data_IF_874041585412
#
_entry.id   IF_874041585412
#
_cell.length_a   1.000
_cell.length_b   1.000
_cell.length_c   1.000
_cell.angle_alpha   90.00
_cell.angle_beta   90.00
_cell.angle_gamma   90.00
#
_symmetry.space_group_name_H-M   'P 1'
#
loop_
_entity.id
_entity.type
_entity.pdbx_description
1 polymer ?
#
# COMPACT_ATOMS: atom_id res chain seq x y z
N UNK A 1 11.02 -13.22 14.43
CA UNK A 1 10.62 -13.00 13.44
C UNK A 1 11.36 -11.84 12.51
N UNK A 2 11.52 -12.66 11.05
CA UNK A 2 12.31 -11.85 9.79
C UNK A 2 11.58 -10.63 9.57
N UNK A 3 12.08 -9.38 8.94
CA UNK A 3 11.24 -8.27 8.00
C UNK A 3 12.45 -8.13 7.04
N UNK A 4 11.93 -8.39 6.01
CA UNK A 4 12.64 -7.46 4.98
C UNK A 4 12.07 -5.84 5.02
N UNK A 5 13.50 -5.35 4.51
CA UNK A 5 12.91 -3.58 4.52
C UNK A 5 13.63 -3.22 3.13
N UNK A 6 12.79 -2.51 2.42
CA UNK A 6 13.09 -1.91 1.28
C UNK A 6 13.50 -0.44 1.64
N UNK A 7 15.08 -0.18 0.84
CA UNK A 7 15.09 1.58 1.13
C UNK A 7 15.17 2.39 -0.17
N UNK A 8 15.27 3.60 -0.37
CA UNK A 8 15.78 4.12 -1.40
C UNK A 8 17.83 4.16 -1.09
N UNK A 9 18.39 3.74 -2.22
CA UNK A 9 19.73 3.58 -2.72
C UNK A 9 20.13 4.67 -3.47
N UNK A 10 19.55 5.32 -4.21
CA UNK A 10 19.72 6.21 -5.19
C UNK A 10 18.94 7.49 -4.68
N UNK A 11 19.68 8.75 -5.13
CA UNK A 11 18.86 10.02 -5.41
C UNK A 11 17.65 10.17 -6.20
N UNK A 12 16.30 10.59 -6.16
CA UNK A 12 15.41 10.64 -7.35
C UNK A 12 14.86 12.29 -6.61
N UNK A 13 14.13 12.43 -7.77
CA UNK A 13 13.97 13.86 -7.62
C UNK A 13 13.13 14.18 -5.81
N UNK A 14 12.87 13.65 -5.54
CA UNK A 14 11.98 13.09 -4.16
C UNK A 14 12.09 13.12 -2.58
N UNK A 15 13.86 12.26 -3.27
CA UNK A 15 14.80 11.92 -2.69
C UNK A 15 16.34 11.59 -2.44
N UNK A 16 16.63 11.54 -0.83
CA UNK A 16 18.06 11.22 -0.93
C UNK A 16 18.54 10.09 -0.31
N UNK A 17 18.48 8.83 -1.68
CA UNK A 17 18.51 7.48 -1.05
C UNK A 17 19.79 6.96 0.03
N UNK A 18 19.77 7.28 1.06
CA UNK A 18 21.02 6.05 1.92
C UNK A 18 21.17 5.23 2.31
N UNK A 19 19.91 4.22 1.68
CA UNK A 19 20.19 2.93 2.16
C UNK A 19 21.09 1.72 0.95
N UNK A 20 21.95 0.82 0.99
CA UNK A 20 22.05 -0.46 0.14
C UNK A 20 21.24 -1.48 -0.38
N UNK A 21 19.86 -1.09 -0.72
CA UNK A 21 19.11 -1.91 -1.11
C UNK A 21 18.07 -2.78 -0.04
N UNK A 22 18.31 -4.25 -0.41
CA UNK A 22 17.71 -4.88 0.92
C UNK A 22 18.10 -5.18 2.02
N UNK A 23 17.35 -5.19 3.19
CA UNK A 23 17.92 -5.39 4.58
C UNK A 23 16.93 -6.41 4.89
N UNK A 24 17.58 -7.65 5.65
CA UNK A 24 17.01 -8.07 6.53
C UNK A 24 16.81 -8.15 8.25
N UNK A 25 15.97 -8.20 9.40
CA UNK A 25 15.77 -7.94 10.67
C UNK A 25 15.76 -9.26 11.01
N UNK A 26 16.30 -9.62 12.06
CA UNK A 26 15.99 -10.53 13.39
C UNK A 26 15.67 -10.19 14.03
N UNK A 27 14.09 -10.22 14.39
CA UNK A 27 13.46 -9.30 15.56
C UNK A 27 12.57 -10.39 16.29
N UNK A 28 13.20 -10.24 17.78
CA UNK A 28 12.55 -11.24 19.21
C UNK A 28 10.90 -10.96 18.74
N UNK A 29 10.11 -11.90 18.71
CA UNK A 29 8.39 -11.28 18.79
C UNK A 29 8.55 -10.75 20.48
N UNK A 30 8.63 -11.71 21.38
CA UNK A 30 8.33 -10.96 22.81
C UNK A 30 9.03 -9.69 23.22
N UNK A 31 10.27 -9.67 22.90
CA UNK A 31 10.55 -8.23 23.37
C UNK A 31 10.61 -6.98 22.72
N UNK A 32 10.62 -7.15 21.22
CA UNK A 32 10.82 -6.40 20.03
C UNK A 32 11.94 -5.69 19.75
N UNK A 33 13.08 -6.43 19.98
CA UNK A 33 14.45 -5.55 19.79
C UNK A 33 15.04 -6.73 18.85
N UNK A 34 16.14 -6.18 18.13
CA UNK A 34 16.98 -6.80 17.37
C UNK A 34 17.93 -8.17 17.85
N UNK A 35 17.46 -9.21 17.42
CA UNK A 35 18.30 -10.82 18.09
C UNK A 35 19.83 -10.34 17.71
N UNK A 36 20.40 -10.43 18.61
CA UNK A 36 21.90 -10.65 18.61
C UNK A 36 22.36 -11.79 17.37
N UNK A 37 23.38 -11.13 16.65
CA UNK A 37 23.47 -12.42 15.21
C UNK A 37 24.63 -12.41 15.09
N UNK A 38 25.99 -12.38 16.07
CA UNK A 38 26.73 -12.49 15.95
C UNK A 38 27.52 -13.74 15.12
N UNK A 39 26.19 -14.72 14.51
CA UNK A 39 26.80 -16.21 13.91
C UNK A 39 26.11 -15.74 12.61
N UNK A 40 25.43 -14.86 12.20
CA UNK A 40 24.94 -14.44 10.64
C UNK A 40 24.75 -13.32 10.32
N UNK A 41 26.18 -13.36 9.53
CA UNK A 41 26.60 -12.26 8.43
C UNK A 41 25.73 -11.60 7.39
N UNK A 42 24.39 -12.18 7.11
CA UNK A 42 23.24 -11.36 6.62
C UNK A 42 22.14 -10.32 7.19
N UNK A 43 21.99 -10.63 8.47
CA UNK A 43 21.29 -9.52 9.37
C UNK A 43 21.42 -8.53 9.52
N UNK A 44 20.87 -7.32 9.03
CA UNK A 44 21.37 -5.90 9.06
C UNK A 44 22.68 -5.67 8.05
N UNK A 45 22.43 -6.39 7.32
CA UNK A 45 23.49 -6.09 6.64
C UNK A 45 22.62 -6.11 4.97
N UNK A 46 23.18 -5.01 4.05
CA UNK A 46 22.36 -4.49 2.74
C UNK A 46 22.90 -6.22 1.90
N UNK A 47 22.16 -6.66 1.63
CA UNK A 47 22.12 -7.76 0.48
C UNK A 47 22.28 -7.80 -0.80
N UNK A 48 21.07 -6.88 -1.44
CA UNK A 48 21.37 -6.80 -2.83
C UNK A 48 20.95 -5.55 -3.33
N UNK A 49 21.76 -4.94 -3.87
CA UNK A 49 21.70 -3.10 -4.35
C UNK A 49 22.99 -3.04 -4.93
N UNK A 50 23.18 -1.51 -5.53
CA UNK A 50 24.33 -0.85 -5.88
C UNK A 50 25.59 -1.34 -5.13
N UNK A 51 25.65 -1.01 -4.15
CA UNK A 51 26.76 -0.99 -3.17
C UNK A 51 27.39 -2.76 -2.99
N UNK A 52 26.42 -3.77 -3.21
CA UNK A 52 26.67 -4.91 -2.72
C UNK A 52 27.11 -5.54 -4.22
N UNK A 53 27.21 -4.95 -5.07
CA UNK A 53 27.74 -5.54 -6.46
C UNK A 53 26.61 -6.73 -7.28
N UNK A 54 25.62 -7.25 -6.13
CA UNK A 54 24.62 -7.88 -6.78
C UNK A 54 23.86 -7.81 -7.46
N UNK A 55 22.94 -8.04 -8.60
CA UNK A 55 22.20 -7.84 -9.28
C UNK A 55 21.52 -6.25 -9.74
N UNK A 56 21.84 -5.36 -9.25
CA UNK A 56 21.51 -4.14 -9.71
C UNK A 56 20.29 -3.66 -9.22
N UNK A 57 19.60 -3.85 -7.90
CA UNK A 57 18.45 -3.38 -7.34
C UNK A 57 18.81 -2.15 -6.90
N UNK A 58 18.14 -1.17 -8.05
CA UNK A 58 18.53 0.33 -7.15
C UNK A 58 17.05 0.81 -6.66
N UNK A 59 16.90 1.32 -5.36
CA UNK A 59 15.62 1.86 -4.52
C UNK A 59 14.87 0.55 -4.87
N UNK A 60 14.62 -0.41 -4.31
CA UNK A 60 13.89 -1.90 -3.86
C UNK A 60 12.75 -0.96 -2.91
N UNK A 61 11.69 -0.43 -3.56
CA UNK A 61 10.85 0.38 -2.88
C UNK A 61 9.50 -0.17 -2.05
N UNK A 62 9.10 -1.33 -2.72
CA UNK A 62 7.91 -2.42 -2.31
C UNK A 62 8.41 -4.00 -2.87
N UNK A 63 7.97 -4.74 -1.29
CA UNK A 63 8.24 -6.17 -1.54
C UNK A 63 7.24 -6.70 -1.55
N UNK A 64 6.44 -8.46 -1.28
CA UNK A 64 6.33 -9.01 -0.50
C UNK A 64 6.71 -10.28 -0.55
N UNK A 65 6.25 -10.95 0.56
CA UNK A 65 6.88 -12.20 1.23
C UNK A 65 5.77 -13.37 0.52
N UNK A 66 6.13 -14.54 -0.31
CA UNK A 66 5.30 -15.17 -1.01
C UNK A 66 5.31 -16.89 0.19
N UNK A 67 4.71 -17.50 0.39
CA UNK A 67 4.79 -19.60 0.61
C UNK A 67 3.71 -19.60 -0.69
N UNK A 68 4.10 -20.80 -1.22
CA UNK A 68 3.19 -21.05 -2.44
C UNK A 68 2.68 -21.97 -1.47
N UNK A 69 1.36 -22.53 -1.99
CA UNK A 69 0.71 -23.52 -1.10
C UNK A 69 1.01 -24.71 -1.25
N UNK A 70 1.07 -25.01 0.08
CA UNK A 70 1.36 -26.60 0.42
C UNK A 70 2.82 -26.52 0.53
N UNK A 71 3.43 -25.23 0.65
CA UNK A 71 5.50 -25.62 0.83
C UNK A 71 5.10 -24.94 2.59
N UNK A 72 4.22 -25.18 3.66
CA UNK A 72 4.26 -24.85 4.79
C UNK A 72 5.81 -25.42 5.61
N UNK A 73 6.60 -24.93 6.33
CA UNK A 73 7.86 -25.33 6.92
C UNK A 73 8.73 -25.25 6.15
N UNK A 74 8.32 -24.38 4.81
CA UNK A 74 10.17 -24.44 4.20
C UNK A 74 10.80 -23.83 4.91
N UNK A 75 12.22 -23.94 4.14
CA UNK A 75 13.36 -23.28 4.78
C UNK A 75 13.31 -22.16 4.06
N UNK A 76 12.74 -21.76 3.34
CA UNK A 76 12.74 -20.68 1.99
C UNK A 76 11.55 -20.31 1.81
N UNK A 77 11.51 -19.16 1.72
CA UNK A 77 10.15 -17.96 1.35
C UNK A 77 10.71 -17.11 -0.07
N UNK A 78 9.94 -17.23 -0.62
CA UNK A 78 9.83 -16.14 -2.21
C UNK A 78 9.37 -14.78 -1.92
N UNK A 79 10.49 -13.99 -2.33
CA UNK A 79 10.38 -12.69 -2.09
C UNK A 79 10.34 -11.98 -3.89
N UNK A 80 8.81 -11.52 -4.02
CA UNK A 80 8.92 -10.29 -4.98
C UNK A 80 8.77 -8.80 -4.25
N UNK A 81 10.38 -8.11 -5.26
CA UNK A 81 10.73 -7.18 -5.05
C UNK A 81 10.78 -6.07 -6.86
N UNK A 82 9.97 -4.78 -6.83
CA UNK A 82 9.88 -4.30 -7.66
C UNK A 82 11.37 -2.91 -6.82
N UNK A 83 11.77 -2.09 -7.96
CA UNK A 83 12.82 -0.96 -8.07
C UNK A 83 11.53 0.15 -8.70
N UNK A 84 11.98 1.43 -7.75
CA UNK A 84 12.01 2.35 -8.27
C UNK A 84 12.51 3.42 -9.19
N UNK A 85 12.67 3.66 -10.61
CA UNK A 85 13.36 4.29 -11.15
C UNK A 85 12.57 5.30 -11.92
N UNK A 86 13.53 6.29 -12.32
CA UNK A 86 12.80 7.45 -12.96
C UNK A 86 13.61 7.90 -14.29
N UNK A 87 14.22 7.05 -14.92
CA UNK A 87 14.89 7.27 -16.22
C UNK A 87 15.09 5.94 -16.93
N UNK A 88 14.56 5.05 -16.53
CA UNK A 88 13.86 3.69 -16.84
C UNK A 88 12.69 3.28 -16.59
N UNK A 89 12.09 2.05 -16.80
CA UNK A 89 10.91 1.52 -16.56
C UNK A 89 10.93 0.64 -15.31
N UNK A 90 12.09 0.72 -14.48
CA UNK A 90 12.46 -0.25 -12.73
C UNK A 90 12.06 -1.61 -13.69
N UNK A 91 12.20 -2.63 -12.64
CA UNK A 91 12.17 -4.17 -12.59
C UNK A 91 11.80 -4.69 -11.81
N UNK A 92 11.06 -5.89 -12.27
CA UNK A 92 10.70 -7.04 -11.18
C UNK A 92 11.12 -7.85 -11.21
N UNK A 93 11.38 -8.81 -10.07
CA UNK A 93 12.12 -9.59 -9.43
C UNK A 93 11.60 -10.56 -8.51
N UNK A 94 11.73 -11.81 -8.66
CA UNK A 94 11.71 -13.01 -7.93
C UNK A 94 13.02 -13.29 -6.66
N UNK A 95 13.25 -13.17 -5.47
CA UNK A 95 14.35 -13.79 -5.06
C UNK A 95 13.66 -14.84 -3.63
N UNK A 96 14.59 -15.44 -3.73
CA UNK A 96 14.37 -16.74 -2.55
C UNK A 96 15.18 -15.85 -1.17
N UNK A 97 14.36 -16.11 -0.12
CA UNK A 97 14.71 -15.58 1.39
C UNK A 97 15.11 -17.15 2.09
N UNK A 98 16.10 -17.34 2.94
CA UNK A 98 16.46 -18.43 3.58
C UNK A 98 16.20 -17.70 4.97
N UNK A 99 15.61 -18.30 5.68
CA UNK A 99 14.69 -18.18 6.80
C UNK A 99 15.22 -18.34 7.84
N UNK A 100 16.57 -19.70 8.13
CA UNK A 100 17.36 -19.64 8.95
C UNK A 100 19.10 -18.73 9.11
N UNK A 101 19.10 -18.74 7.83
CA UNK A 101 20.68 -17.33 7.43
C UNK A 101 20.39 -16.03 7.29
N UNK A 102 18.82 -15.68 6.76
CA UNK A 102 18.16 -14.61 6.68
C UNK A 102 19.16 -13.72 5.23
N UNK A 103 19.42 -15.24 4.44
CA UNK A 103 20.51 -14.59 3.30
C UNK A 103 19.10 -15.17 1.87
N UNK A 104 19.49 -13.58 1.04
CA UNK A 104 18.70 -12.97 -0.21
C UNK A 104 19.35 -14.05 -1.11
N UNK A 105 18.88 -14.36 -2.29
CA UNK A 105 18.99 -15.28 -3.64
C UNK A 105 18.37 -15.20 -4.43
N UNK A 106 18.28 -14.53 -5.86
CA UNK A 106 17.63 -14.74 -6.59
C UNK A 106 16.74 -16.33 -7.00
N UNK A 107 15.77 -15.79 -7.65
CA UNK A 107 15.03 -17.91 -7.41
C UNK A 107 14.90 -17.39 -9.16
N UNK A 108 15.31 -18.43 -9.80
CA UNK A 108 15.57 -18.76 -11.40
C UNK A 108 17.19 -18.27 -11.57
N UNK A 109 17.09 -17.97 -12.99
CA UNK A 109 18.23 -17.72 -13.34
C UNK A 109 18.43 -15.83 -13.09
N UNK A 110 19.65 -15.08 -12.39
CA UNK A 110 19.95 -14.16 -12.01
C UNK A 110 19.69 -12.97 -12.75
N UNK A 111 19.29 -13.23 -14.30
CA UNK A 111 19.11 -12.61 -15.61
C UNK A 111 17.01 -12.37 -15.21
N UNK A 112 16.75 -13.66 -14.61
CA UNK A 112 15.40 -13.60 -14.41
C UNK A 112 14.89 -12.12 -14.38
N UNK A 113 15.13 -10.34 -14.68
CA UNK A 113 14.52 -9.34 -14.60
C UNK A 113 13.28 -8.91 -15.49
N UNK A 114 12.00 -8.51 -15.03
CA UNK A 114 10.75 -8.64 -16.04
C UNK A 114 11.36 -6.65 -15.73
N UNK A 115 11.31 -6.25 -17.33
CA UNK A 115 11.26 -4.80 -17.11
C UNK A 115 9.34 -4.26 -16.60
N UNK A 116 9.21 -3.57 -16.02
CA UNK A 116 8.28 -3.39 -15.72
C UNK A 116 7.09 -2.04 -16.45
N UNK A 117 7.78 -1.97 -17.35
CA UNK A 117 7.04 -1.56 -18.66
C UNK A 117 7.62 -1.52 -20.19
N UNK A 118 6.49 -1.83 -21.07
CA UNK A 118 6.92 -1.89 -22.31
C UNK A 118 8.14 -1.01 -23.12
N UNK A 119 7.82 0.17 -22.60
CA UNK A 119 8.46 1.34 -22.88
C UNK A 119 9.87 1.83 -22.40
N UNK A 120 10.68 1.38 -23.40
CA UNK A 120 12.11 1.68 -22.74
C UNK A 120 12.97 2.74 -22.13
N UNK A 121 12.42 3.94 -22.46
CA UNK A 121 12.65 5.23 -22.74
C UNK A 121 11.44 6.33 -21.52
N UNK A 122 11.12 5.52 -20.91
CA UNK A 122 9.86 6.20 -19.65
C UNK A 122 10.43 5.80 -18.06
N UNK A 123 10.57 6.58 -17.64
CA UNK A 123 10.47 6.21 -15.91
C UNK A 123 9.38 5.05 -15.67
N UNK A 124 9.63 4.35 -14.86
CA UNK A 124 8.31 3.26 -14.24
C UNK A 124 7.91 3.87 -13.39
N UNK A 125 8.81 4.02 -12.19
CA UNK A 125 8.84 4.03 -10.41
C UNK A 125 7.74 2.75 -10.37
N UNK A 126 8.35 1.82 -10.50
CA UNK A 126 7.19 0.49 -10.14
C UNK A 126 7.66 0.76 -8.57
N UNK A 127 6.22 0.98 -7.74
CA UNK A 127 6.10 1.60 -6.65
C UNK A 127 5.22 0.58 -5.93
N UNK A 128 4.42 -0.99 -6.12
CA UNK A 128 3.74 -2.10 -5.88
C UNK A 128 3.87 -3.58 -6.28
N UNK A 129 3.88 -4.15 -5.51
CA UNK A 129 3.73 -5.85 -6.59
C UNK A 129 2.88 -6.83 -5.37
N UNK A 130 2.05 -7.41 -6.15
CA UNK A 130 1.18 -8.67 -5.27
C UNK A 130 1.41 -10.10 -6.40
N UNK A 131 0.98 -11.25 -5.54
CA UNK A 131 0.43 -12.41 -6.20
C UNK A 131 -1.05 -12.49 -6.37
N UNK A 132 -1.46 -13.32 -7.49
CA UNK A 132 -3.00 -13.46 -7.40
C UNK A 132 -3.04 -14.65 -6.44
N UNK A 133 -3.94 -14.99 -5.78
CA UNK A 133 -4.88 -15.52 -5.03
C UNK A 133 -4.71 -17.27 -5.71
N UNK A 134 -4.64 -17.43 -6.71
CA UNK A 134 -4.55 -18.32 -7.78
C UNK A 134 -2.93 -19.04 -7.69
N UNK A 135 -2.33 -18.13 -7.62
CA UNK A 135 -0.95 -17.95 -7.85
C UNK A 135 -0.11 -18.43 -9.26
N UNK A 136 -1.11 -17.82 -10.42
CA UNK A 136 -0.69 -17.73 -11.84
C UNK A 136 0.07 -16.67 -11.98
N UNK A 137 -0.01 -15.41 -11.40
CA UNK A 137 0.78 -14.05 -12.10
C UNK A 137 0.80 -13.29 -10.48
N UNK A 138 1.86 -13.00 -11.24
CA UNK A 138 2.81 -11.17 -10.41
C UNK A 138 2.13 -10.36 -10.98
N UNK A 139 1.81 -9.16 -9.81
CA UNK A 139 1.51 -7.49 -10.91
C UNK A 139 1.97 -6.99 -9.84
N UNK A 140 2.45 -5.59 -10.79
CA UNK A 140 3.03 -4.69 -10.15
C UNK A 140 2.58 -3.19 -10.90
N UNK A 141 2.63 -2.40 -10.24
CA UNK A 141 2.15 -1.02 -10.89
C UNK A 141 3.08 -0.39 -10.79
N UNK A 142 3.24 0.57 -12.26
CA UNK A 142 4.15 1.43 -12.35
C UNK A 142 3.78 3.33 -12.40
N UNK A 143 4.48 4.09 -11.34
CA UNK A 143 3.35 4.92 -10.90
C UNK A 143 3.72 6.41 -12.01
N UNK A 144 4.99 6.81 -12.55
CA UNK A 144 5.50 7.44 -13.38
C UNK A 144 4.44 7.16 -14.93
N UNK A 145 4.42 5.73 -15.49
CA UNK A 145 3.98 5.60 -16.84
C UNK A 145 2.46 5.20 -16.58
N UNK A 146 1.93 5.04 -15.62
CA UNK A 146 0.77 4.52 -15.39
C UNK A 146 0.16 3.80 -16.13
N UNK A 147 0.87 2.38 -15.32
CA UNK A 147 0.79 0.86 -16.24
C UNK A 147 1.10 0.10 -15.26
N UNK A 148 0.04 -1.41 -15.56
CA UNK A 148 0.49 -2.22 -15.00
C UNK A 148 1.56 -3.12 -15.54
N UNK A 149 2.36 -4.25 -15.41
CA UNK A 149 3.06 -5.38 -15.93
C UNK A 149 2.59 -6.60 -14.84
N UNK A 150 1.62 -7.57 -15.64
CA UNK A 150 1.52 -8.97 -15.28
C UNK A 150 2.48 -9.66 -15.91
N UNK A 151 2.91 -10.65 -14.78
CA UNK A 151 3.92 -11.90 -15.30
C UNK A 151 3.19 -13.31 -14.78
N UNK A 152 3.71 -14.26 -15.37
CA UNK A 152 3.17 -15.66 -15.54
C UNK A 152 4.25 -15.92 -14.33
N UNK A 153 3.38 -16.77 -13.29
CA UNK A 153 4.69 -17.32 -12.21
C UNK A 153 4.61 -18.86 -12.40
N UNK A 154 5.97 -19.15 -12.33
CA UNK A 154 6.08 -20.65 -12.30
C UNK A 154 5.82 -21.40 -11.13
N UNK A 155 5.59 -22.96 -10.55
CA UNK A 155 5.33 -23.43 -9.63
C UNK A 155 6.31 -23.35 -8.58
N UNK A 156 7.71 -23.03 -9.10
CA UNK A 156 8.68 -22.76 -7.96
C UNK A 156 8.70 -21.21 -7.20
N UNK A 157 7.89 -20.36 -8.02
CA UNK A 157 7.94 -19.23 -7.64
C UNK A 157 8.60 -18.26 -8.56
N UNK A 158 9.39 -18.67 -9.08
CA UNK A 158 10.12 -17.76 -10.34
C UNK A 158 9.06 -17.32 -11.26
N UNK A 159 9.70 -16.28 -12.21
CA UNK A 159 9.12 -15.60 -13.36
C UNK A 159 9.08 -16.65 -14.52
N UNK A 160 7.72 -16.01 -15.26
CA UNK A 160 7.85 -16.92 -16.51
C UNK A 160 7.66 -16.08 -17.69
N UNK A 161 8.84 -15.33 -18.05
CA UNK A 161 9.12 -14.39 -18.52
C UNK A 161 8.84 -14.17 -20.35
N UNK A 162 8.24 -15.99 -20.71
CA UNK A 162 7.38 -16.31 -21.53
C UNK A 162 6.04 -15.54 -21.66
N UNK A 163 5.53 -15.28 -20.65
CA UNK A 163 4.06 -14.38 -20.44
C UNK A 163 3.75 -13.60 -19.66
N UNK A 164 4.89 -12.49 -20.19
CA UNK A 164 4.67 -10.77 -19.66
C UNK A 164 3.49 -10.31 -20.34
N UNK A 165 2.81 -9.70 -19.61
CA UNK A 165 1.49 -8.33 -20.41
C UNK A 165 1.67 -6.92 -19.85
N UNK A 166 1.63 -6.13 -20.93
CA UNK A 166 1.41 -4.81 -20.20
C UNK A 166 0.21 -4.09 -20.46
N UNK A 167 -0.53 -3.56 -19.33
CA UNK A 167 -1.57 -2.92 -19.31
C UNK A 167 -1.74 -1.45 -18.92
N UNK A 168 -1.84 -0.61 -19.73
CA UNK A 168 -1.82 0.97 -19.49
C UNK A 168 -3.07 1.22 -19.24
N UNK A 169 -3.11 2.56 -18.28
CA UNK A 169 -4.45 3.19 -17.59
C UNK A 169 -4.77 4.48 -18.35
N UNK A 170 -3.55 4.82 -19.30
CA UNK A 170 -3.51 6.33 -19.81
C UNK A 170 -3.74 6.21 -21.23
N UNK A 171 -4.60 7.02 -21.97
CA UNK A 171 -5.28 6.69 -23.08
C UNK A 171 -6.05 6.15 -23.84
N UNK A 172 -6.69 5.34 -22.93
CA UNK A 172 -8.15 4.85 -23.01
C UNK A 172 -9.26 6.06 -22.95
N UNK A 173 -10.27 6.35 -23.81
CA UNK A 173 -11.46 7.39 -23.23
C UNK A 173 -12.31 6.48 -22.27
N UNK A 174 -11.81 6.37 -20.95
CA UNK A 174 -12.45 5.61 -20.29
C UNK A 174 -13.45 6.92 -19.65
N UNK A 175 -14.63 6.56 -20.08
CA UNK A 175 -15.99 7.33 -18.98
C UNK A 175 -16.05 7.10 -17.97
N UNK A 176 -16.06 7.63 -17.46
CA UNK A 176 -16.74 7.75 -15.60
C UNK A 176 -18.19 6.69 -15.63
N UNK A 177 -18.03 5.99 -14.95
CA UNK A 177 -19.37 5.15 -14.96
C UNK A 177 -20.60 5.84 -14.74
N UNK A 178 -20.47 6.99 -14.52
CA UNK A 178 -21.41 8.12 -13.77
C UNK A 178 -21.95 9.58 -14.50
N UNK A 179 -20.94 9.81 -15.59
CA UNK A 179 -20.98 10.88 -16.24
C UNK A 179 -20.94 10.80 -17.34
N UNK A 180 -20.48 10.25 -18.46
CA UNK A 180 -20.21 10.26 -19.62
C UNK A 180 -18.65 11.54 -19.77
N UNK A 181 -18.58 11.48 -18.66
CA UNK A 181 -17.27 12.48 -18.79
C UNK A 181 -15.96 11.48 -19.08
N UNK A 182 -15.21 11.90 -19.68
CA UNK A 182 -14.14 11.26 -19.98
C UNK A 182 -12.74 11.87 -18.80
N UNK A 183 -11.74 10.46 -18.05
CA UNK A 183 -10.78 11.10 -17.57
C UNK A 183 -9.93 12.28 -18.37
N UNK A 184 -10.13 13.47 -17.70
CA UNK A 184 -8.99 14.05 -18.66
C UNK A 184 -7.86 14.38 -17.36
N UNK A 185 -6.90 14.84 -18.30
CA UNK A 185 -5.48 15.00 -17.84
C UNK A 185 -5.46 16.74 -18.39
N UNK A 186 -4.47 17.58 -17.60
CA UNK A 186 -4.19 17.18 -16.37
C UNK A 186 -5.66 17.37 -15.47
N UNK A 187 -5.15 16.50 -13.66
CA UNK A 187 -6.16 16.71 -12.75
C UNK A 187 -6.57 17.74 -12.02
N UNK A 188 -6.75 17.85 -11.29
CA UNK A 188 -7.08 19.10 -10.04
C UNK A 188 -5.85 19.40 -9.46
N UNK A 189 -4.91 18.35 -9.52
CA UNK A 189 -3.40 18.71 -8.99
C UNK A 189 -2.47 18.76 -10.49
N UNK A 190 -2.50 19.74 -11.19
CA UNK A 190 -1.89 19.35 -12.41
C UNK A 190 -0.38 18.88 -12.38
N UNK A 191 0.36 19.28 -11.19
CA UNK A 191 2.12 18.70 -10.85
C UNK A 191 1.92 17.16 -10.82
N UNK A 192 0.82 16.48 -9.92
CA UNK A 192 0.60 15.36 -9.82
C UNK A 192 -0.29 14.50 -10.55
N UNK A 193 -1.36 15.16 -10.87
CA UNK A 193 -2.28 14.30 -11.91
C UNK A 193 -1.85 14.89 -13.58
N UNK A 194 -0.71 14.53 -14.18
CA UNK A 194 -0.86 15.05 -15.50
C UNK A 194 -0.78 14.08 -16.23
N UNK A 195 -0.91 12.92 -15.63
CA UNK A 195 -1.40 11.44 -16.78
C UNK A 195 -2.09 10.51 -15.40
N UNK A 196 -2.14 8.99 -15.81
CA UNK A 196 -2.31 8.06 -14.86
C UNK A 196 -1.07 7.82 -13.74
N UNK A 197 -1.19 7.15 -12.76
CA UNK A 197 -0.10 7.44 -11.53
C UNK A 197 -1.07 6.04 -11.15
N UNK A 198 -0.51 4.82 -11.48
CA UNK A 198 -0.86 3.54 -10.57
C UNK A 198 -0.05 3.02 -9.41
N UNK A 199 -0.75 3.45 -8.45
CA UNK A 199 -0.22 3.21 -6.98
C UNK A 199 0.16 2.31 -6.29
N UNK A 200 -0.84 1.35 -6.47
CA UNK A 200 -1.37 -0.08 -5.79
C UNK A 200 -1.65 -0.84 -6.84
N UNK A 201 -2.28 -2.42 -6.54
CA UNK A 201 -2.71 -3.03 -7.18
C UNK A 201 -3.00 -4.43 -5.57
N UNK A 202 -4.71 -4.46 -5.92
CA UNK A 202 -4.77 -5.39 -5.06
C UNK A 202 -6.32 -5.92 -5.83
N UNK A 203 -6.60 -7.81 -5.12
CA UNK A 203 -6.93 -8.42 -5.73
C UNK A 203 -8.44 -8.63 -5.03
N UNK A 204 -9.90 -8.73 -5.64
CA UNK A 204 -10.74 -8.17 -5.18
C UNK A 204 -11.66 -9.63 -5.40
N UNK A 205 -12.30 -10.42 -4.51
CA UNK A 205 -13.09 -11.47 -4.34
C UNK A 205 -14.33 -11.81 -4.95
N UNK A 206 -15.09 -12.11 -6.57
CA UNK A 206 -16.51 -11.77 -6.60
C UNK A 206 -17.10 -13.59 -6.53
N UNK A 207 -18.23 -13.62 -6.44
CA UNK A 207 -18.58 -15.07 -6.43
C UNK A 207 -18.86 -15.57 -8.01
N UNK A 208 -18.97 -14.47 -9.41
CA UNK A 208 -19.09 -15.03 -10.34
C UNK A 208 -17.75 -14.85 -11.35
N UNK A 209 -17.28 -13.54 -10.81
CA UNK A 209 -15.96 -13.52 -11.09
C UNK A 209 -15.24 -12.37 -10.35
N UNK A 210 -13.90 -12.18 -10.64
CA UNK A 210 -12.85 -11.37 -9.87
C UNK A 210 -12.75 -10.37 -10.75
N UNK A 211 -11.91 -9.18 -9.63
CA UNK A 211 -11.37 -8.33 -9.99
C UNK A 211 -9.98 -7.51 -9.48
N UNK A 212 -8.90 -6.88 -10.38
CA UNK A 212 -7.66 -6.35 -9.80
C UNK A 212 -8.44 -5.07 -9.74
N UNK A 213 -8.05 -4.08 -8.32
CA UNK A 213 -8.24 -2.92 -7.60
C UNK A 213 -7.16 -1.96 -8.25
N UNK A 214 -7.13 -1.03 -8.58
CA UNK A 214 -5.80 0.17 -8.73
C UNK A 214 -6.21 1.09 -8.52
N UNK A 215 -5.98 1.64 -6.93
CA UNK A 215 -5.59 2.88 -6.95
C UNK A 215 -4.60 3.84 -7.85
N UNK A 216 -6.06 4.73 -8.23
CA UNK A 216 -4.50 5.55 -9.44
C UNK A 216 -4.91 7.09 -8.97
N UNK A 217 -3.56 7.73 -8.97
CA UNK A 217 -3.53 8.32 -8.10
C UNK A 217 -3.24 10.04 -9.38
N UNK A 218 -3.28 9.77 -10.46
CA UNK A 218 -2.82 10.68 -11.31
C UNK A 218 -4.51 10.69 -12.03
N UNK A 219 -5.57 9.27 -12.59
CA UNK A 219 -6.20 9.24 -12.80
C UNK A 219 -7.50 9.86 -11.40
N UNK A 220 -6.98 10.05 -10.76
CA UNK A 220 -7.86 10.42 -9.72
C UNK A 220 -9.64 9.18 -9.17
N UNK A 221 -9.16 7.79 -9.80
CA UNK A 221 -9.98 7.03 -9.50
C UNK A 221 -9.59 5.77 -8.73
N UNK A 222 -9.94 4.63 -8.79
CA UNK A 222 -9.72 3.38 -8.73
C UNK A 222 -10.29 2.78 -9.55
N UNK A 223 -9.31 1.89 -10.45
CA UNK A 223 -10.03 1.13 -11.49
C UNK A 223 -10.00 0.09 -11.17
N UNK A 224 -11.29 -0.52 -11.44
CA UNK A 224 -12.08 -2.18 -11.27
C UNK A 224 -11.44 -2.43 -12.96
N UNK A 225 -10.45 -3.33 -12.67
CA UNK A 225 -10.57 -4.07 -13.81
C UNK A 225 -10.76 -5.67 -13.68
N UNK A 226 -11.66 -6.51 -14.69
CA UNK A 226 -12.56 -7.85 -14.53
C UNK A 226 -10.81 -8.86 -14.63
N UNK A 227 -10.51 -9.86 -13.61
CA UNK A 227 -9.12 -10.79 -13.55
C UNK A 227 -10.03 -12.02 -14.17
N UNK A 228 -9.54 -11.87 -15.56
CA UNK A 228 -10.01 -13.31 -16.46
C UNK A 228 -9.20 -14.57 -16.27
N UNK A 229 -7.94 -14.33 -15.44
CA UNK A 229 -7.28 -15.72 -15.21
C UNK A 229 -6.61 -15.82 -16.94
N UNK A 230 -6.16 -17.31 -16.71
CA UNK A 230 -4.84 -17.47 -17.78
C UNK A 230 -5.43 -18.38 -18.91
N UNK A 231 -7.19 -18.44 -18.78
CA UNK A 231 -7.38 -19.05 -20.21
C UNK A 231 -7.94 -18.18 -21.50
N UNK A 232 -7.31 -16.28 -21.03
CA UNK A 232 -7.74 -15.77 -22.09
C UNK A 232 -6.81 -15.39 -23.12
N UNK A 233 -6.88 -15.47 -24.43
CA UNK A 233 -6.48 -15.12 -25.63
C UNK A 233 -5.84 -13.45 -25.20
N UNK A 234 -6.36 -12.34 -25.04
CA UNK A 234 -6.15 -11.13 -24.67
C UNK A 234 -5.68 -10.98 -23.32
N UNK A 235 -4.58 -11.98 -22.90
CA UNK A 235 -4.06 -12.15 -21.51
C UNK A 235 -4.75 -11.46 -20.20
N UNK A 236 -4.47 -12.00 -19.12
CA UNK A 236 -5.32 -12.33 -18.03
C UNK A 236 -6.27 -11.17 -17.63
N UNK A 237 -6.21 -9.79 -17.91
CA UNK A 237 -6.92 -8.81 -17.67
C UNK A 237 -7.71 -8.45 -18.76
N UNK A 238 -8.84 -8.06 -18.40
CA UNK A 238 -9.96 -7.30 -18.97
C UNK A 238 -10.28 -5.70 -19.24
N UNK A 239 -10.99 -5.43 -19.49
CA UNK A 239 -11.14 -3.99 -19.96
C UNK A 239 -11.13 -3.03 -18.63
N UNK A 240 -10.22 -1.99 -17.92
CA UNK A 240 -10.24 -1.42 -16.79
C UNK A 240 -11.83 -0.26 -16.94
N UNK A 241 -12.32 -0.83 -16.13
CA UNK A 241 -13.69 0.76 -15.74
C UNK A 241 -13.63 1.59 -14.38
N UNK A 242 -13.42 2.71 -14.84
CA UNK A 242 -13.15 3.93 -13.74
C UNK A 242 -14.49 3.78 -12.55
N UNK A 243 -13.79 3.49 -11.38
CA UNK A 243 -14.78 3.56 -9.84
C UNK A 243 -13.83 4.05 -8.93
N UNK A 244 -14.59 4.61 -7.71
CA UNK A 244 -14.00 5.14 -6.35
C UNK A 244 -13.52 5.97 -6.27
N UNK A 245 -14.55 7.03 -7.26
CA UNK A 245 -14.55 8.42 -7.62
C UNK A 245 -15.32 9.29 -6.90
N UNK A 246 -15.53 10.66 -6.52
CA UNK A 246 -16.76 11.69 -6.58
C UNK A 246 -16.27 13.01 -6.16
N UNK A 247 -16.90 14.08 -6.97
CA UNK A 247 -16.53 15.38 -6.20
C UNK A 247 -16.05 15.25 -5.14
N UNK A 248 -16.23 15.24 -3.60
CA UNK A 248 -15.50 15.21 -3.03
C UNK A 248 -14.33 14.70 -2.69
N UNK A 249 -14.14 13.69 -3.77
CA UNK A 249 -12.65 12.98 -3.66
C UNK A 249 -11.78 13.68 -4.60
N UNK A 250 -12.63 14.67 -5.57
CA UNK A 250 -11.68 15.50 -6.88
C UNK A 250 -10.13 16.35 -6.33
N UNK A 251 -9.20 15.86 -6.97
CA UNK A 251 -7.72 16.40 -6.27
C UNK A 251 -7.33 14.93 -5.48
N UNK A 252 -7.36 14.82 -5.09
CA UNK A 252 -7.46 13.63 -3.92
C UNK A 252 -5.94 12.63 -3.96
N UNK A 253 -5.93 11.90 -5.01
CA UNK A 253 -5.11 11.02 -5.33
C UNK A 253 -5.12 9.96 -4.72
N UNK A 254 -5.92 8.26 -5.24
CA UNK A 254 -5.95 7.32 -4.67
C UNK A 254 -4.19 7.35 -4.58
N UNK A 255 -4.11 6.11 -3.59
CA UNK A 255 -2.53 5.87 -3.16
C UNK A 255 -2.61 4.16 -2.91
N UNK A 256 -3.06 4.25 -1.21
CA UNK A 256 -3.09 3.03 -1.16
C UNK A 256 -4.37 2.59 -0.64
N UNK A 257 -4.97 1.11 -0.45
CA UNK A 257 -6.23 0.37 -0.44
C UNK A 257 -6.25 -1.14 0.64
N UNK A 258 -7.11 -0.81 1.41
CA UNK A 258 -6.59 -1.99 1.96
C UNK A 258 -8.31 -2.55 2.05
N UNK A 259 -8.78 -3.94 1.48
CA UNK A 259 -10.05 -4.55 1.54
C UNK A 259 -10.54 -5.06 3.16
N UNK A 260 -12.10 -4.76 3.67
CA UNK A 260 -12.54 -5.98 5.12
C UNK A 260 -11.97 -6.94 4.87
N UNK A 261 -11.22 -7.53 6.31
CA UNK A 261 -10.89 -9.24 6.49
C UNK A 261 -11.88 -9.84 6.05
N UNK A 262 -13.19 -9.38 6.52
CA UNK A 262 -13.81 -10.34 6.64
C UNK A 262 -14.48 -10.34 5.48
N UNK A 263 -15.25 -11.84 4.28
CA UNK A 263 -15.53 -11.94 3.45
C UNK A 263 -17.02 -11.26 2.76
N UNK A 264 -17.86 -11.50 4.21
CA UNK A 264 -19.10 -10.81 4.30
C UNK A 264 -19.30 -9.23 4.31
N UNK A 265 -18.20 -8.20 5.02
CA UNK A 265 -18.21 -7.01 4.82
C UNK A 265 -17.55 -6.66 3.43
N UNK A 266 -18.41 -6.79 2.45
CA UNK A 266 -17.95 -6.38 1.12
C UNK A 266 -17.36 -5.03 1.16
N UNK A 267 -16.45 -4.35 1.53
CA UNK A 267 -15.89 -2.88 1.78
C UNK A 267 -14.39 -2.66 1.37
N UNK A 268 -13.92 -1.63 0.99
CA UNK A 268 -12.19 -1.45 0.24
C UNK A 268 -12.25 0.00 1.08
N UNK A 269 -11.37 0.59 1.77
CA UNK A 269 -11.14 1.67 1.89
C UNK A 269 -9.53 1.99 1.62
N UNK A 270 -10.31 3.49 1.23
CA UNK A 270 -9.32 3.93 0.05
C UNK A 270 -8.27 5.55 0.75
N UNK A 271 -6.96 5.09 0.60
CA UNK A 271 -6.48 6.54 1.05
C UNK A 271 -5.87 7.39 -0.05
N UNK A 272 -6.31 8.73 0.15
CA UNK A 272 -6.05 9.64 -0.93
C UNK A 272 -5.01 10.73 -0.40
N UNK A 273 -3.93 10.07 -1.29
CA UNK A 273 -2.20 11.04 -1.06
C UNK A 273 -2.63 12.86 -0.85
N UNK A 274 -2.95 13.28 -1.78
CA UNK A 274 -3.41 14.55 -1.85
C UNK A 274 -4.27 15.21 -1.47
N UNK A 275 -5.27 14.92 -0.52
CA UNK A 275 -5.94 15.59 0.72
C UNK A 275 -5.96 14.66 1.86
N UNK A 276 -5.32 13.97 2.24
CA UNK A 276 -5.20 13.47 3.60
C UNK A 276 -6.67 12.86 4.16
N UNK A 277 -7.28 12.07 3.03
CA UNK A 277 -8.62 11.80 3.46
C UNK A 277 -8.56 10.09 3.30
N UNK A 278 -9.20 9.21 4.11
CA UNK A 278 -10.02 7.79 3.58
C UNK A 278 -11.27 7.93 3.20
N UNK A 279 -11.26 6.99 2.08
CA UNK A 279 -13.04 7.05 1.73
C UNK A 279 -13.29 5.42 1.87
N UNK A 280 -14.21 5.08 2.45
CA UNK A 280 -14.85 3.55 2.63
C UNK A 280 -15.75 3.92 0.43
N UNK A 281 -16.16 2.39 0.24
CA UNK A 281 -16.59 1.70 -0.95
C UNK A 281 -17.51 0.61 -0.70
N UNK A 282 -18.55 0.54 -1.01
CA UNK A 282 -19.01 -0.81 -1.02
C UNK A 282 -18.54 -1.62 -2.52
N UNK A 283 -18.37 -2.85 -2.31
CA UNK A 283 -17.51 -4.38 -2.87
C UNK A 283 -18.89 -5.06 -3.62
N UNK A 284 -19.11 -4.83 -4.65
CA UNK A 284 -20.14 -5.96 -5.66
C UNK A 284 -19.85 -7.57 -5.20
N UNK A 285 -20.51 -8.19 -4.94
CA UNK A 285 -20.32 -9.41 -4.59
C UNK A 285 -20.09 -10.17 -5.48
N UNK A 286 -21.06 -10.01 -7.03
CA UNK A 286 -20.37 -10.97 -7.80
C UNK A 286 -19.31 -10.72 -8.46
N UNK A 287 -18.68 -9.48 -8.85
CA UNK A 287 -17.71 -9.41 -9.92
C UNK A 287 -16.59 -8.64 -8.82
N UNK A 288 -16.75 -8.32 -7.56
CA UNK A 288 -15.72 -7.82 -6.59
C UNK A 288 -15.11 -6.49 -7.48
N UNK A 289 -15.56 -5.60 -7.91
CA UNK A 289 -15.60 -4.74 -8.40
C UNK A 289 -15.89 -3.82 -7.24
N UNK A 290 -15.27 -2.58 -7.29
CA UNK A 290 -15.98 -1.37 -6.67
C UNK A 290 -17.75 -0.63 -7.39
N UNK A 291 -18.24 -0.97 -6.46
CA UNK A 291 -19.89 -0.40 -6.73
C UNK A 291 -19.91 0.81 -7.36
N UNK A 292 -20.18 1.25 -8.28
CA UNK A 292 -20.16 2.77 -8.76
C UNK A 292 -21.68 3.20 -9.14
N UNK A 293 -21.95 4.77 -8.33
CA UNK A 293 -23.12 5.45 -8.56
C UNK A 293 -24.25 4.78 -10.00
N UNK A 294 -23.98 4.24 -10.93
CA UNK A 294 -24.58 3.59 -12.50
C UNK A 294 -25.17 2.06 -11.63
N UNK A 295 -24.78 1.81 -10.90
CA UNK A 295 -25.31 0.52 -10.29
C UNK A 295 -26.66 0.53 -8.89
N UNK A 296 -27.66 -0.01 -9.52
CA UNK A 296 -28.65 -0.60 -8.58
C UNK A 296 -28.23 -0.28 -6.80
N UNK A 297 -27.10 -0.80 -6.35
CA UNK A 297 -26.29 -1.31 -5.33
C UNK A 297 -25.39 -0.13 -4.15
N UNK A 298 -26.03 1.33 -5.24
CA UNK A 298 -24.45 2.32 -5.05
C UNK A 298 -25.24 2.85 -3.67
N UNK A 299 -24.04 2.89 -2.63
CA UNK A 299 -24.09 3.92 -1.56
C UNK A 299 -23.16 4.91 -1.80
N UNK A 300 -23.37 6.42 -0.90
CA UNK A 300 -22.54 7.13 -0.81
C UNK A 300 -21.20 6.16 -0.27
N UNK A 301 -19.96 6.88 -0.81
CA UNK A 301 -18.68 6.69 0.25
C UNK A 301 -18.60 7.45 1.38
N UNK A 302 -18.54 6.82 2.56
CA UNK A 302 -18.09 7.34 3.94
C UNK A 302 -16.78 7.69 3.56
N UNK A 303 -16.50 9.35 3.75
CA UNK A 303 -15.18 10.32 3.57
C UNK A 303 -14.44 10.77 5.05
N UNK A 304 -13.50 10.44 5.65
CA UNK A 304 -12.74 11.04 6.77
C UNK A 304 -11.73 11.67 6.34
N UNK A 305 -11.23 12.70 6.80
CA UNK A 305 -10.13 13.30 7.19
C UNK A 305 -9.21 12.45 8.57
N UNK A 306 -8.09 11.83 7.96
CA UNK A 306 -7.65 11.00 8.98
C UNK A 306 -6.99 12.23 9.98
N UNK A 307 -6.54 13.46 9.72
CA UNK A 307 -5.56 13.97 10.98
C UNK A 307 -6.84 15.24 11.77
N UNK A 308 -7.62 15.27 11.16
CA UNK A 308 -9.04 15.61 12.61
C UNK A 308 -9.47 14.57 13.17
N UNK A 309 -8.55 14.72 14.70
CA UNK A 309 -8.28 13.45 15.92
C UNK A 309 -7.91 14.21 17.14
N UNK A 310 -7.50 13.29 17.72
CA UNK A 310 -6.80 13.67 19.43
C UNK A 310 -5.68 12.78 19.36
N UNK A 311 -4.55 13.49 19.49
CA UNK A 311 -3.29 13.10 19.74
C UNK A 311 -3.06 12.10 21.31
N UNK A 312 -2.67 11.13 21.14
CA UNK A 312 -2.91 9.91 22.04
C UNK A 312 -2.03 9.41 21.77
N UNK A 313 -1.13 8.33 23.26
CA UNK A 313 -0.41 7.37 22.98
C UNK A 313 -1.06 5.55 22.90
N UNK A 314 -2.26 6.07 22.83
CA UNK A 314 -3.55 5.07 22.89
C UNK A 314 -3.75 5.19 21.44
N UNK A 315 -3.81 3.99 20.76
CA UNK A 315 -4.91 3.84 19.45
C UNK A 315 -6.58 3.36 19.66
N UNK A 316 -6.70 2.45 21.14
CA UNK A 316 -7.87 1.91 21.05
C UNK A 316 -8.22 2.31 22.66
N UNK A 317 -8.53 3.70 22.83
CA UNK A 317 -8.96 4.21 24.41
C UNK A 317 -10.40 3.30 24.26
N UNK A 318 -11.02 3.16 25.31
CA UNK A 318 -12.68 2.42 25.48
C UNK A 318 -13.44 2.99 25.13
N UNK A 319 -13.91 2.84 23.70
CA UNK A 319 -15.38 3.63 23.14
C UNK A 319 -16.07 3.65 24.50
N UNK A 320 -16.71 3.37 25.81
CA UNK A 320 -17.58 3.60 26.56
C UNK A 320 -16.97 5.22 27.36
N UNK A 321 -15.99 5.48 27.26
CA UNK A 321 -15.89 7.39 27.46
C UNK A 321 -16.46 8.18 26.17
N UNK A 322 -17.55 8.10 25.96
CA UNK A 322 -18.45 9.31 25.38
C UNK A 322 -18.08 10.15 25.62
N UNK A 323 -17.76 10.78 26.42
CA UNK A 323 -17.39 12.49 26.64
C UNK A 323 -18.25 13.37 25.93
N UNK A 324 -19.28 14.15 26.40
CA UNK A 324 -19.72 15.26 25.77
C UNK A 324 -18.81 16.27 25.44
N UNK A 325 -17.28 15.95 25.62
CA UNK A 325 -16.35 16.79 25.43
C UNK A 325 -16.05 17.74 24.14
N UNK A 326 -16.03 19.07 23.88
CA UNK A 326 -15.58 19.75 22.57
C UNK A 326 -14.89 18.73 22.11
N UNK A 327 -13.90 18.27 22.65
CA UNK A 327 -12.58 17.16 21.27
C UNK A 327 -13.96 16.29 20.89
N UNK A 328 -14.73 15.74 21.18
CA UNK A 328 -15.76 14.63 20.71
C UNK A 328 -16.82 15.35 19.59
N UNK A 329 -16.82 16.44 19.94
CA UNK A 329 -17.62 17.52 18.80
C UNK A 329 -17.02 17.73 17.09
N UNK A 330 -15.56 17.80 17.99
CA UNK A 330 -14.77 18.12 16.45
C UNK A 330 -14.31 16.81 15.52
N UNK A 331 -15.18 15.54 16.61
CA UNK A 331 -14.87 14.04 15.58
C UNK A 331 -16.11 13.86 14.71
N UNK A 332 -16.77 14.94 15.01
CA UNK A 332 -18.19 14.94 14.20
C UNK A 332 -18.07 15.47 13.02
N UNK A 333 -16.99 16.99 12.63
CA UNK A 333 -16.23 17.53 11.51
C UNK A 333 -15.84 16.62 10.97
N UNK A 334 -15.01 15.52 11.26
CA UNK A 334 -14.29 14.57 10.96
C UNK A 334 -15.04 13.86 9.73
N UNK A 335 -16.02 14.17 9.62
CA UNK A 335 -16.47 13.12 8.20
C UNK A 335 -17.32 13.79 7.64
N UNK A 336 -16.85 13.75 6.17
CA UNK A 336 -17.63 14.85 5.43
C UNK A 336 -18.56 13.79 4.60
N UNK A 337 -19.95 13.82 5.19
CA UNK A 337 -21.26 13.62 4.05
C UNK A 337 -21.39 14.02 3.24
N UNK A 338 -20.94 13.79 1.85
CA UNK A 338 -21.07 13.82 0.36
C UNK A 338 -22.39 14.67 0.39
N UNK A 339 -22.79 15.75 0.37
CA UNK A 339 -24.39 16.55 -0.30
C UNK A 339 -23.79 16.83 -1.52
N UNK A 340 -24.34 16.23 -2.21
CA UNK A 340 -24.09 16.79 -3.82
C UNK A 340 -25.01 18.38 -4.00
N UNK A 341 -25.45 19.18 -3.16
CA UNK A 341 -26.19 20.42 -3.39
C UNK A 341 -24.83 21.48 -2.56
N UNK A 342 -23.87 20.82 -1.99
CA UNK A 342 -22.74 21.95 -1.30
C UNK A 342 -21.57 21.85 -2.20
N UNK A 343 -21.02 23.00 -2.95
CA UNK A 343 -19.70 23.12 -3.66
C UNK A 343 -18.93 23.50 -2.86
N UNK A 344 -19.14 22.97 -1.64
CA UNK A 344 -17.78 23.13 -0.23
C UNK A 344 -17.16 21.98 -0.97
N UNK A 345 -16.28 21.39 -1.49
CA UNK A 345 -15.29 20.85 -1.52
C UNK A 345 -14.06 21.10 -0.36
N UNK A 346 -14.12 19.92 0.66
CA UNK A 346 -12.97 20.03 1.34
C UNK A 346 -11.83 20.18 1.17
N UNK A 347 -10.94 21.78 0.61
CA UNK A 347 -9.67 21.96 0.54
C UNK A 347 -9.10 21.31 1.71
N UNK A 348 -8.21 20.27 1.81
CA UNK A 348 -7.46 19.93 2.53
C UNK A 348 -6.52 21.19 2.44
N UNK A 349 -6.68 21.66 3.62
CA UNK A 349 -6.03 23.46 3.82
C UNK A 349 -4.57 23.05 4.18
N UNK A 350 -3.71 21.74 4.12
CA UNK A 350 -2.62 21.36 5.00
C UNK A 350 -1.89 20.81 3.55
N UNK A 351 -1.35 21.59 2.89
CA UNK A 351 -0.48 21.59 1.77
C UNK A 351 0.90 21.14 2.22
N UNK A 352 0.93 20.57 3.23
CA UNK A 352 2.56 20.09 3.94
C UNK A 352 2.20 18.50 4.72
N UNK A 353 1.01 17.73 4.27
CA UNK A 353 0.42 16.78 4.79
C UNK A 353 -0.12 15.89 3.72
N UNK A 354 0.45 14.52 4.02
CA UNK A 354 0.01 13.28 2.80
C UNK A 354 0.10 11.96 3.58
N UNK A 355 -0.97 11.23 3.17
CA UNK A 355 -0.97 10.12 3.63
C UNK A 355 -0.35 9.29 2.88
N UNK A 356 0.28 7.93 3.31
CA UNK A 356 1.02 6.92 2.84
C UNK A 356 0.09 5.28 2.93
N UNK A 357 0.77 4.85 4.00
CA UNK A 357 0.20 3.50 4.14
C UNK A 357 -1.30 3.41 4.63
N UNK A 358 -1.81 2.38 4.23
CA UNK A 358 -3.11 2.09 5.45
C UNK A 358 -3.65 0.39 5.56
N UNK A 359 -3.52 0.16 6.53
CA UNK A 359 -3.73 -1.32 7.56
C UNK A 359 -5.35 -1.35 7.84
N UNK A 360 -5.89 -2.58 7.94
CA UNK A 360 -6.76 -3.16 9.01
C UNK A 360 -6.31 -3.66 9.81
N UNK A 361 -6.79 -3.88 11.45
CA UNK A 361 -6.22 -4.44 12.70
C UNK A 361 -6.79 -5.48 12.04
N UNK A 362 -5.96 -6.82 12.94
CA UNK A 362 -6.87 -8.25 12.49
C UNK A 362 -8.04 -8.64 13.30
N UNK A 363 -8.37 -7.68 13.91
CA UNK A 363 -10.01 -7.91 15.12
C UNK A 363 -10.90 -6.59 13.78
N UNK A 364 -10.10 -6.55 12.89
CA UNK A 364 -11.29 -5.31 11.89
C UNK A 364 -12.36 -4.11 12.55
N UNK A 365 -11.42 -3.92 13.56
CA UNK A 365 -11.94 -2.64 14.44
C UNK A 365 -11.68 -1.51 14.20
N UNK A 366 -10.21 -1.38 13.67
CA UNK A 366 -9.74 -0.25 13.52
C UNK A 366 -8.85 0.05 11.84
N UNK A 367 -8.85 1.07 11.36
CA UNK A 367 -8.05 1.09 10.33
C UNK A 367 -6.97 2.25 10.95
N UNK A 368 -6.07 1.75 10.37
CA UNK A 368 -4.69 2.55 10.82
C UNK A 368 -4.03 3.08 9.58
N UNK A 369 -3.84 4.98 9.03
CA UNK A 369 -3.57 5.72 8.14
C UNK A 369 -1.94 6.21 8.72
N UNK A 370 -1.18 5.85 7.80
CA UNK A 370 0.15 6.84 7.88
C UNK A 370 0.16 8.13 7.36
N UNK A 371 0.57 9.06 7.77
CA UNK A 371 1.20 10.32 7.31
C UNK A 371 1.98 11.16 7.09
N UNK A 372 2.68 11.71 6.43
CA UNK A 372 3.91 12.16 6.15
C UNK A 372 3.84 13.86 6.61
N UNK A 373 4.26 14.40 7.67
CA UNK A 373 4.38 16.33 7.83
C UNK A 373 5.45 16.17 7.42
N UNK A 374 5.46 17.67 6.15
CA UNK A 374 6.87 18.26 6.10
C UNK A 374 6.83 18.61 7.45
N UNK A 375 8.69 18.68 7.24
CA UNK A 375 9.37 19.19 8.14
C UNK A 375 8.78 19.04 10.02
N UNK A 376 7.80 18.15 9.99
CA UNK A 376 7.34 18.07 11.03
C UNK A 376 7.43 16.46 11.37
N UNK A 377 6.68 15.79 12.64
CA UNK A 377 6.94 14.41 12.95
C UNK A 377 5.84 13.76 12.38
N UNK A 378 5.86 12.79 11.82
CA UNK A 378 5.31 11.47 11.29
C UNK A 378 4.19 11.04 12.08
N UNK A 379 3.34 9.96 11.51
CA UNK A 379 1.87 10.20 12.53
C UNK A 379 1.41 8.74 11.95
N UNK A 380 0.64 8.17 12.90
CA UNK A 380 -0.18 6.98 12.73
C UNK A 380 -1.49 7.39 13.18
N UNK A 381 -2.55 7.27 12.27
CA UNK A 381 -4.34 7.79 13.06
C UNK A 381 -4.71 6.04 12.78
N UNK A 382 -5.93 5.64 13.97
CA UNK A 382 -6.57 5.08 14.33
C UNK A 382 -7.81 5.66 13.85
N UNK A 383 -8.73 4.88 13.35
CA UNK A 383 -10.11 5.62 12.92
C UNK A 383 -10.89 3.83 13.03
N UNK A 384 -11.89 4.44 13.92
CA UNK A 384 -12.62 3.03 14.43
C UNK A 384 -13.48 2.93 13.38
N UNK A 385 -13.79 1.47 13.27
CA UNK A 385 -15.00 1.05 12.40
C UNK A 385 -16.47 0.66 13.07
N UNK A 386 -17.42 0.75 12.23
CA UNK A 386 -18.40 0.07 12.66
C UNK A 386 -18.49 -1.47 12.00
N UNK A 387 -19.37 -2.46 13.16
CA UNK A 387 -19.06 -3.93 12.81
C UNK A 387 -20.03 -3.93 11.89
N UNK A 388 -20.54 -3.29 10.70
CA UNK A 388 -20.58 -3.24 9.24
C UNK A 388 -19.62 -2.71 8.47
N UNK A 389 -18.43 -2.65 9.15
CA UNK A 389 -17.25 -1.96 8.19
C UNK A 389 -17.19 -0.54 7.53
N UNK A 390 -18.03 -0.11 7.88
CA UNK A 390 -18.29 1.77 7.89
C UNK A 390 -17.20 2.48 8.98
N UNK A 391 -16.94 3.83 8.63
CA UNK A 391 -16.16 4.56 9.50
C UNK A 391 -17.22 4.75 10.80
N UNK A 392 -16.50 4.66 11.55
CA UNK A 392 -17.40 4.68 12.76
C UNK A 392 -17.51 6.66 12.64
N UNK A 393 -18.65 7.67 12.69
CA UNK A 393 -19.15 8.87 12.50
C UNK A 393 -18.88 9.59 13.94
N UNK A 394 -19.41 8.53 14.69
CA UNK A 394 -19.25 9.18 16.29
C UNK A 394 -17.73 9.11 17.15
N UNK A 395 -16.61 9.02 16.61
CA UNK A 395 -15.69 8.86 17.26
C UNK A 395 -14.40 9.35 16.85
N UNK A 396 -13.66 9.81 17.34
CA UNK A 396 -12.52 10.66 16.31
C UNK A 396 -11.12 10.12 16.19
N UNK A 397 -10.79 9.87 15.60
CA UNK A 397 -9.25 9.27 15.09
C UNK A 397 -8.49 9.59 16.19
N UNK A 398 -7.58 8.53 16.54
CA UNK A 398 -6.59 8.31 17.52
C UNK A 398 -5.20 8.65 16.85
N UNK A 399 -4.65 10.17 16.89
CA UNK A 399 -3.40 10.01 16.05
C UNK A 399 -2.37 10.07 17.14
N UNK A 400 -1.32 9.13 16.58
CA UNK A 400 -0.02 8.36 17.22
C UNK A 400 1.37 9.48 16.44
N UNK A 401 2.21 10.45 16.58
CA UNK A 401 3.70 10.21 16.87
C UNK A 401 4.32 9.51 16.42
N UNK A 402 5.39 8.43 15.73
CA UNK A 402 6.39 7.72 14.97
C UNK A 402 7.70 7.89 15.43
N UNK A 403 8.33 9.28 15.86
CA UNK A 403 9.27 9.70 16.83
C UNK A 403 10.09 9.47 15.42
N UNK A 404 9.94 9.62 13.83
CA UNK A 404 10.36 9.90 12.79
C UNK A 404 9.29 10.66 12.33
N UNK A 405 10.29 10.83 10.81
CA UNK A 405 9.11 11.73 9.39
C UNK A 405 9.48 10.67 8.24
N UNK A 406 7.97 11.30 7.65
CA UNK A 406 7.91 10.50 6.57
C UNK A 406 7.80 9.04 6.52
N UNK A 407 6.51 8.66 7.91
CA UNK A 407 6.44 7.09 7.72
C UNK A 407 5.80 6.38 6.63
N UNK A 408 6.05 6.18 5.67
CA UNK A 408 5.54 5.80 4.21
C UNK A 408 5.37 4.54 4.66
N UNK A 409 5.78 3.68 5.32
CA UNK A 409 5.07 2.07 5.02
C UNK A 409 4.95 1.83 6.97
N UNK A 410 3.93 0.57 6.95
CA UNK A 410 4.37 0.33 8.44
C UNK A 410 3.79 -1.06 8.13
N UNK A 411 4.03 -2.40 9.27
CA UNK A 411 3.49 -3.38 9.56
C UNK A 411 2.82 -3.63 10.80
N UNK A 412 2.07 -4.70 10.70
CA UNK A 412 1.38 -5.05 12.07
C UNK A 412 1.77 -6.70 12.28
N UNK A 413 1.96 -6.21 14.07
CA UNK A 413 2.61 -7.57 13.92
C UNK A 413 1.94 -7.99 15.33
N UNK A 414 1.29 -9.27 15.58
CA UNK A 414 0.70 -9.55 16.75
C UNK A 414 -0.88 -10.42 15.91
N UNK A 415 -1.64 -11.31 17.18
CA UNK A 415 -3.04 -11.67 17.05
C UNK A 415 -4.01 -11.21 17.07
N UNK A 416 -4.97 -11.55 16.27
CA UNK A 416 -6.61 -10.75 16.33
C UNK A 416 -7.19 -10.65 18.17
N UNK A 417 -6.86 -11.19 19.11
CA UNK A 417 -7.04 -10.78 20.31
C UNK A 417 -6.33 -10.08 21.17
N UNK A 418 -5.03 -9.49 20.80
CA UNK A 418 -4.20 -8.77 20.91
C UNK A 418 -4.66 -7.18 20.58
N UNK A 419 -4.11 -5.92 21.47
CA UNK A 419 -3.62 -4.77 20.03
C UNK A 419 -2.32 -5.18 19.27
N UNK A 420 -2.65 -4.76 18.13
CA UNK A 420 -1.20 -5.19 17.36
C UNK A 420 -0.33 -4.15 17.44
N UNK A 421 1.24 -4.52 17.51
CA UNK A 421 2.48 -3.68 17.59
C UNK A 421 2.17 -3.57 16.20
N UNK A 422 2.59 -2.16 16.04
CA UNK A 422 2.89 -1.37 15.08
C UNK A 422 4.23 -1.18 14.41
N UNK A 423 5.33 -1.92 13.39
CA UNK A 423 6.63 -1.69 13.07
C UNK A 423 6.53 -0.64 12.15
N UNK A 424 7.53 0.55 12.26
CA UNK A 424 7.24 1.56 10.97
C UNK A 424 8.11 1.71 10.52
N UNK A 425 8.14 2.32 9.15
CA UNK A 425 9.05 3.03 8.60
C UNK A 425 9.39 4.41 8.37
N UNK A 426 10.03 4.86 8.75
CA UNK A 426 10.20 6.68 9.06
C UNK A 426 11.88 6.81 8.11
N UNK A 427 11.40 7.03 6.89
CA UNK A 427 12.40 7.83 5.82
C UNK A 427 13.33 8.65 6.05
N UNK A 428 12.44 9.88 6.16
CA UNK A 428 13.58 11.01 6.60
C UNK A 428 14.59 10.85 7.57
N UNK A 429 14.26 9.84 8.56
CA UNK A 429 15.22 10.14 9.74
C UNK A 429 15.85 8.69 9.88
N UNK A 430 15.63 8.19 9.33
CA UNK A 430 16.65 6.64 9.14
C UNK A 430 16.30 5.90 9.93
N UNK A 431 15.06 5.76 10.24
CA UNK A 431 14.27 4.95 11.67
C UNK A 431 13.50 3.85 10.98
N UNK A 432 13.85 3.23 11.78
CA UNK A 432 12.64 1.76 12.36
C UNK A 432 11.95 1.95 13.60
N UNK A 433 10.99 2.44 13.56
CA UNK A 433 9.91 2.36 14.98
C UNK A 433 9.29 1.31 15.63
N UNK A 434 8.90 1.06 16.53
CA UNK A 434 7.99 0.51 17.14
C UNK A 434 7.21 0.93 18.06
N UNK A 435 6.05 1.03 17.84
CA UNK A 435 4.84 1.69 18.60
C UNK A 435 3.29 0.33 19.13
N UNK A 436 3.84 0.27 20.55
CA UNK A 436 2.94 -0.74 21.33
C UNK A 436 1.69 0.47 21.67
N UNK A 437 0.56 -0.39 22.22
CA UNK A 437 -0.23 0.24 23.10
C UNK A 437 -0.20 0.73 24.33
N UNK A 438 -0.56 2.00 24.36
CA UNK A 438 -0.07 2.84 25.40
C UNK A 438 1.40 2.94 26.38
N UNK A 439 2.28 2.62 25.10
CA UNK A 439 3.71 2.71 25.27
C UNK A 439 4.31 3.89 24.51
N UNK A 440 5.06 4.20 25.06
CA UNK A 440 6.27 5.01 24.39
C UNK A 440 6.16 4.30 23.23
N UNK A 441 6.62 5.65 22.19
CA UNK A 441 7.30 4.72 20.63
C UNK A 441 9.26 4.64 20.85
N UNK A 442 9.73 3.31 20.19
CA UNK A 442 10.88 3.15 20.60
C UNK A 442 11.61 2.53 19.29
N UNK A 443 12.83 3.39 18.90
CA UNK A 443 13.59 3.27 17.92
C UNK A 443 13.88 1.57 17.81
N UNK A 444 13.51 0.82 16.76
CA UNK A 444 14.10 -0.07 16.88
C UNK A 444 15.51 -0.66 16.24
N UNK A 445 16.09 0.09 14.90
CA UNK A 445 17.02 0.28 14.35
C UNK A 445 17.27 1.86 13.48
N UNK A 446 18.36 1.74 13.11
CA UNK A 446 18.61 3.29 12.45
C UNK A 446 19.80 2.49 11.12
N UNK A 447 20.06 1.26 11.17
CA UNK A 447 20.92 0.65 10.52
C UNK A 447 20.37 0.29 8.49
N UNK A 448 19.12 1.04 8.55
CA UNK A 448 18.48 0.23 7.41
C UNK A 448 17.92 1.95 6.94
N UNK A 449 19.41 2.78 6.27
CA UNK A 449 18.44 4.40 6.38
C UNK A 449 17.53 4.12 5.21
N UNK A 450 17.04 5.21 4.96
CA UNK A 450 15.78 5.52 4.42
C UNK A 450 15.17 4.56 3.75
N UNK A 451 14.30 3.87 5.06
CA UNK A 451 13.51 2.49 4.84
C UNK A 451 12.49 3.36 4.77
N UNK A 452 11.48 1.97 3.32
CA UNK A 452 10.67 2.72 2.89
C UNK A 452 9.36 1.80 2.43
N UNK A 453 9.92 0.58 2.89
CA UNK A 453 8.61 -1.04 2.94
C UNK A 453 9.43 -1.71 3.91
N UNK A 454 8.46 -1.71 4.17
CA UNK A 454 8.52 -3.49 5.75
C UNK A 454 8.06 -4.68 5.06
N UNK A 455 8.14 -6.08 5.21
CA UNK A 455 7.47 -6.93 5.03
C UNK A 455 7.91 -7.87 5.91
N UNK A 456 6.88 -8.16 6.59
CA UNK A 456 6.85 -9.34 7.61
C UNK A 456 6.82 -10.78 6.85
N UNK A 457 8.10 -11.40 7.18
CA UNK A 457 8.52 -13.04 6.73
C UNK A 457 7.56 -14.09 7.51
N UNK A 458 6.45 -14.73 6.73
CA UNK A 458 5.52 -15.66 7.54
C UNK A 458 6.35 -16.98 7.89
N UNK A 459 5.80 -17.11 8.95
CA UNK A 459 6.55 -18.04 10.41
C UNK A 459 6.43 -19.56 9.78
#
# INVERSE_FOLDING_TARGET
MLIVVGTYSETLGHVTGKGDGLYVLDVDDETLTLKSTAANTFFGRPQLGPSSGRLGLANPTYLIAHEPKGAKDAASVVIYVVDEREDHPGTLRALTLNKRTGELSPLGDEHDIVAADDRPHEGGACCHVMVTPDEKYVLAANYLCGSLVVVGRREDGSLNLDDVHYYRLDGTPVKRADDDVAITYPGPNANRQDRAHAHMVLYSKGSESDSILVPDLGSDCVWSIPYVGPKSSGGPLGTPIATGYGPVLAGGGPRHAVLHPDPNVRKIYVAYELTSLVASFDIDEKTGAIISSSMPSYSRPNVCNVLAGTRSNSFYSDASAASNSEEDKRGYEQFLRYDTKKENVPTCADKDTSVAAIRITPDASHLLVSSRIVNGEGTISALPLLENGDLNPQVSARIRGVLGRTPRDFVLVGGPTTAPTIIAASQDTDEIVVLREGKEAVILTKDAPTPVCLCVVPT
#
